data_IF_093549330254
#
_entry.id   IF_093549330254
#
_cell.length_a   1.000
_cell.length_b   1.000
_cell.length_c   1.000
_cell.angle_alpha   90.00
_cell.angle_beta   90.00
_cell.angle_gamma   90.00
#
_symmetry.space_group_name_H-M   'P 1'
#
loop_
_entity.id
_entity.type
_entity.pdbx_description
1 polymer ?
#
# COMPACT_ATOMS: atom_id res chain seq x y z
N UNK A 1 5.82 -26.98 42.89
CA UNK A 1 5.63 -27.12 44.23
C UNK A 1 4.94 -26.36 45.06
N UNK A 2 4.57 -25.18 45.08
CA UNK A 2 4.11 -24.41 45.47
C UNK A 2 2.72 -24.15 45.62
N UNK A 3 1.66 -25.10 44.27
CA UNK A 3 0.03 -25.11 44.16
C UNK A 3 -0.49 -26.32 45.21
N UNK A 4 0.31 -27.74 45.17
CA UNK A 4 0.00 -28.53 46.29
C UNK A 4 0.15 -28.21 47.61
N UNK A 5 0.01 -27.46 47.92
CA UNK A 5 0.39 -26.99 49.72
C UNK A 5 -1.28 -25.96 49.77
N UNK A 6 -1.69 -25.92 48.86
CA UNK A 6 -2.88 -25.29 48.63
C UNK A 6 -4.08 -25.69 48.80
N UNK A 7 -3.84 -27.13 47.83
CA UNK A 7 -5.11 -27.82 47.97
C UNK A 7 -5.36 -28.46 48.83
N UNK A 8 -4.44 -28.86 49.45
CA UNK A 8 -4.99 -29.63 51.22
C UNK A 8 -5.54 -28.27 52.56
N UNK A 9 -5.51 -27.61 52.44
CA UNK A 9 -6.18 -26.65 52.94
C UNK A 9 -7.88 -26.44 53.53
N UNK A 10 -8.33 -26.98 52.05
CA UNK A 10 -9.72 -27.03 51.88
C UNK A 10 -10.60 -29.12 52.20
N UNK A 11 -10.83 -28.87 53.55
CA UNK A 11 -11.54 -30.28 54.04
C UNK A 11 -12.77 -30.36 53.11
N UNK A 12 -13.38 -29.72 52.53
CA UNK A 12 -14.58 -29.81 51.56
C UNK A 12 -14.50 -30.02 50.76
N UNK A 13 -14.40 -31.14 50.19
CA UNK A 13 -14.78 -31.64 48.77
C UNK A 13 -14.84 -30.86 47.66
N UNK A 14 -16.00 -30.10 47.93
CA UNK A 14 -16.44 -29.82 47.10
C UNK A 14 -16.06 -28.19 46.45
N UNK A 15 -15.39 -27.65 47.70
CA UNK A 15 -14.55 -26.37 47.46
C UNK A 15 -13.26 -26.50 46.99
N UNK A 16 -13.06 -27.79 46.74
CA UNK A 16 -11.94 -28.24 45.74
C UNK A 16 -11.81 -29.08 44.52
N UNK A 17 -13.34 -29.14 43.98
CA UNK A 17 -13.82 -29.61 42.50
C UNK A 17 -14.09 -28.05 42.13
N UNK A 18 -14.68 -26.53 43.22
CA UNK A 18 -14.64 -25.66 42.45
C UNK A 18 -13.41 -24.68 42.35
N UNK A 19 -12.35 -24.90 43.08
CA UNK A 19 -10.90 -24.28 42.57
C UNK A 19 -10.38 -25.17 41.79
N UNK A 20 -10.78 -26.54 41.15
CA UNK A 20 -10.57 -27.41 40.20
C UNK A 20 -10.60 -26.56 38.66
N UNK A 21 -12.35 -26.72 38.75
CA UNK A 21 -12.81 -26.32 38.02
C UNK A 21 -12.40 -24.14 37.43
N UNK A 22 -12.12 -23.67 38.84
CA UNK A 22 -11.70 -22.54 38.22
C UNK A 22 -10.23 -22.38 37.52
N UNK A 23 -9.52 -23.23 37.73
CA UNK A 23 -8.37 -23.83 37.29
C UNK A 23 -8.06 -24.31 35.98
N UNK A 24 -9.18 -25.01 35.03
CA UNK A 24 -9.27 -25.36 33.92
C UNK A 24 -9.41 -23.87 33.13
N UNK A 25 -7.87 -23.83 32.53
CA UNK A 25 -7.63 -22.85 31.43
C UNK A 25 -8.70 -22.70 30.46
N UNK A 26 -9.51 -21.78 30.35
CA UNK A 26 -10.25 -20.87 29.14
C UNK A 26 -9.38 -21.55 28.21
N UNK A 27 -8.89 -22.49 27.34
CA UNK A 27 -8.76 -22.97 26.08
C UNK A 27 -9.35 -21.35 25.09
N UNK A 28 -8.87 -21.06 25.22
CA UNK A 28 -9.52 -19.66 23.83
C UNK A 28 -8.95 -20.83 22.78
N UNK A 29 -9.96 -21.09 21.98
CA UNK A 29 -9.77 -21.43 20.67
C UNK A 29 -8.93 -20.62 20.14
N UNK A 30 -8.13 -20.78 19.26
CA UNK A 30 -7.23 -19.69 18.61
C UNK A 30 -8.13 -19.84 17.38
N UNK A 31 -8.74 -18.47 16.99
CA UNK A 31 -9.52 -18.58 15.52
C UNK A 31 -8.78 -19.37 14.61
N UNK A 32 -9.27 -19.90 13.86
CA UNK A 32 -9.18 -20.10 12.48
C UNK A 32 -10.03 -20.82 11.73
N UNK A 33 -9.77 -20.01 10.55
CA UNK A 33 -10.54 -20.36 9.41
C UNK A 33 -11.23 -21.67 8.60
N UNK A 34 -12.33 -21.66 9.01
CA UNK A 34 -12.76 -22.61 8.25
C UNK A 34 -13.93 -22.72 6.69
N UNK A 35 -14.16 -21.60 6.69
CA UNK A 35 -14.59 -20.81 5.19
C UNK A 35 -13.45 -20.07 4.35
N UNK A 36 -13.65 -20.20 3.14
CA UNK A 36 -13.05 -18.67 2.31
C UNK A 36 -13.06 -17.24 2.85
N UNK A 37 -11.83 -16.93 2.88
CA UNK A 37 -11.69 -15.44 3.11
C UNK A 37 -11.97 -14.53 1.75
N UNK A 38 -12.52 -13.66 2.06
CA UNK A 38 -12.85 -12.80 1.02
C UNK A 38 -11.81 -11.62 0.97
N UNK A 39 -11.48 -10.99 -0.16
CA UNK A 39 -9.97 -9.76 0.12
C UNK A 39 -10.54 -9.30 -1.13
N UNK A 40 -11.02 -8.02 -0.42
CA UNK A 40 -11.55 -6.82 -1.11
C UNK A 40 -9.94 -6.06 -1.23
N UNK A 41 -10.08 -5.79 -2.60
CA UNK A 41 -8.83 -5.18 -3.69
C UNK A 41 -10.00 -4.07 -4.25
N UNK A 42 -9.19 -2.55 -4.21
CA UNK A 42 -9.95 -1.41 -4.51
C UNK A 42 -8.84 -1.10 -5.97
N UNK A 43 -8.68 -1.99 -6.75
CA UNK A 43 -7.93 -1.12 -7.85
C UNK A 43 -8.17 -2.41 -9.09
N UNK A 44 -7.55 -1.92 -10.38
CA UNK A 44 -7.44 -2.47 -11.27
C UNK A 44 -7.03 -4.06 -11.06
N UNK A 45 -7.43 -4.83 -12.05
CA UNK A 45 -6.38 -6.20 -11.80
C UNK A 45 -5.08 -6.16 -12.83
N UNK A 46 -4.19 -6.66 -11.98
CA UNK A 46 -2.75 -6.53 -12.35
C UNK A 46 -2.29 -5.41 -11.76
N UNK A 47 -2.56 -4.71 -10.60
CA UNK A 47 -2.63 -4.06 -9.51
C UNK A 47 -1.33 -4.19 -8.82
N UNK A 48 -0.53 -3.47 -8.19
CA UNK A 48 0.90 -4.40 -6.85
C UNK A 48 0.21 -4.46 -5.97
N UNK A 49 -1.03 -4.31 -5.30
CA UNK A 49 -1.52 -4.94 -4.00
C UNK A 49 -1.69 -5.70 -4.47
N UNK A 50 -2.81 -6.15 -5.42
CA UNK A 50 -3.15 -7.52 -6.52
C UNK A 50 -2.10 -8.22 -6.10
N UNK A 51 -1.55 -8.34 -7.26
CA UNK A 51 -0.21 -9.34 -7.41
C UNK A 51 0.61 -9.41 -6.35
N UNK A 52 0.75 -8.48 -5.22
CA UNK A 52 1.73 -8.56 -3.86
C UNK A 52 0.94 -9.42 -3.47
N UNK A 53 -0.17 -9.49 -2.95
CA UNK A 53 -1.23 -10.43 -2.39
C UNK A 53 -1.46 -11.96 -2.56
N UNK A 54 -1.42 -12.12 -3.39
CA UNK A 54 -1.53 -13.38 -4.56
C UNK A 54 -0.41 -13.97 -4.09
N UNK A 55 0.77 -13.40 -4.25
CA UNK A 55 2.47 -14.24 -3.94
C UNK A 55 2.20 -14.63 -2.54
N UNK A 56 2.40 -13.36 -1.62
CA UNK A 56 1.92 -14.04 -0.23
C UNK A 56 0.98 -14.59 0.21
N UNK A 57 -0.39 -14.27 -0.53
CA UNK A 57 -1.59 -15.79 -0.12
C UNK A 57 -1.29 -16.91 -0.23
N UNK A 58 -0.57 -17.36 -1.23
CA UNK A 58 0.38 -18.55 -1.76
C UNK A 58 1.15 -19.51 -0.67
N UNK A 59 2.20 -18.51 0.04
CA UNK A 59 2.77 -19.10 0.95
C UNK A 59 1.76 -18.97 2.16
N UNK A 60 0.87 -18.06 2.69
CA UNK A 60 0.46 -18.57 3.71
C UNK A 60 -1.26 -19.86 3.21
N UNK A 61 -1.31 -20.07 2.77
CA UNK A 61 -1.90 -21.31 1.87
C UNK A 61 -1.29 -22.67 2.40
N UNK A 62 0.28 -22.26 1.74
CA UNK A 62 0.55 -23.50 1.80
C UNK A 62 0.85 -24.24 3.11
N UNK A 63 0.79 -23.49 4.33
CA UNK A 63 1.30 -23.35 5.60
C UNK A 63 -0.05 -23.28 6.41
N UNK A 64 -1.26 -23.45 5.88
CA UNK A 64 -2.40 -23.12 6.45
C UNK A 64 -3.36 -23.57 5.64
N UNK A 65 -3.91 -24.84 5.11
CA UNK A 65 -4.52 -25.74 3.94
C UNK A 65 -6.07 -25.63 4.12
N UNK A 66 -6.37 -24.55 5.40
CA UNK A 66 -7.40 -24.16 5.64
C UNK A 66 -8.24 -22.83 5.46
N UNK A 67 -6.78 -22.28 5.04
CA UNK A 67 -6.87 -20.75 4.26
C UNK A 67 -7.07 -20.41 3.45
N UNK A 68 -8.26 -20.20 2.59
CA UNK A 68 -8.58 -20.15 1.21
C UNK A 68 -9.26 -18.42 1.02
N UNK A 69 -8.53 -17.98 -0.02
CA UNK A 69 -8.58 -16.60 -0.06
C UNK A 69 -9.14 -16.12 -1.68
N UNK A 70 -10.50 -15.83 -1.70
CA UNK A 70 -10.88 -15.23 -2.97
C UNK A 70 -11.15 -13.31 -2.74
N UNK A 71 -10.42 -13.33 -3.68
CA UNK A 71 -9.97 -11.73 -4.25
C UNK A 71 -10.98 -11.54 -4.69
N UNK A 72 -11.77 -10.52 -4.36
CA UNK A 72 -12.90 -9.53 -5.22
C UNK A 72 -12.04 -8.31 -5.47
N UNK A 73 -12.14 -7.91 -6.91
CA UNK A 73 -11.89 -6.26 -7.27
C UNK A 73 -12.91 -5.68 -6.66
N UNK A 74 -12.63 -4.53 -6.44
CA UNK A 74 -13.83 -3.70 -6.18
C UNK A 74 -13.30 -2.26 -6.43
N UNK A 75 -13.18 -2.25 -8.00
CA UNK A 75 -12.35 -0.73 -8.03
C UNK A 75 -13.29 0.60 -8.06
N UNK A 76 -12.76 1.74 -7.72
CA UNK A 76 -13.59 2.76 -7.98
C UNK A 76 -13.32 3.61 -6.55
N UNK A 77 -13.28 5.07 -6.60
CA UNK A 77 -13.41 6.15 -5.76
C UNK A 77 -11.69 5.90 -5.10
N UNK A 78 -10.43 5.37 -5.72
CA UNK A 78 -9.46 5.11 -5.23
C UNK A 78 -9.42 4.57 -4.30
N UNK A 79 -9.99 2.98 -4.42
CA UNK A 79 -10.54 2.10 -3.09
C UNK A 79 -11.52 2.50 -2.49
N UNK A 80 -12.19 3.86 -2.10
CA UNK A 80 -12.98 3.67 -1.22
C UNK A 80 -14.61 3.03 -1.50
N UNK A 81 -14.84 2.33 -3.11
CA UNK A 81 -15.96 1.59 -2.63
C UNK A 81 -15.16 0.07 -2.06
N UNK A 82 -14.12 -0.41 -2.16
CA UNK A 82 -13.59 -1.56 -1.26
C UNK A 82 -13.38 -1.49 0.08
N UNK A 83 -12.91 0.25 0.50
CA UNK A 83 -12.63 0.30 1.86
C UNK A 83 -13.86 0.23 3.03
N UNK A 84 -15.45 1.06 1.96
CA UNK A 84 -16.71 1.26 2.58
C UNK A 84 -16.91 -0.05 2.86
N UNK A 85 -16.65 -1.14 2.00
CA UNK A 85 -17.53 -2.71 2.46
C UNK A 85 -16.83 -3.26 3.43
N UNK A 86 -15.70 -2.85 3.58
CA UNK A 86 -14.74 -3.47 4.60
C UNK A 86 -15.09 -3.09 5.86
N UNK A 87 -15.45 -1.72 5.83
CA UNK A 87 -16.33 -0.95 6.88
C UNK A 87 -17.51 -1.43 7.59
N UNK A 88 -18.05 -2.03 6.40
CA UNK A 88 -19.36 -2.30 7.09
C UNK A 88 -19.67 -3.92 7.44
N UNK A 89 -18.27 -4.45 7.36
CA UNK A 89 -18.27 -5.67 6.93
C UNK A 89 -18.26 -6.28 8.46
N UNK A 90 -18.56 -7.43 8.87
CA UNK A 90 -18.40 -8.29 10.11
C UNK A 90 -16.99 -8.23 10.44
N UNK A 91 -16.36 -8.13 11.78
CA UNK A 91 -15.05 -8.27 12.70
C UNK A 91 -14.90 -9.76 12.85
N UNK A 92 -15.93 -10.81 11.32
CA UNK A 92 -15.67 -12.43 11.95
C UNK A 92 -13.68 -12.89 11.39
N UNK A 93 -13.24 -12.45 10.77
CA UNK A 93 -11.88 -12.26 10.50
C UNK A 93 -12.25 -13.32 9.10
N UNK A 94 -13.25 -13.23 8.36
CA UNK A 94 -13.57 -13.69 6.63
C UNK A 94 -13.96 -12.82 5.42
N UNK A 95 -13.71 -11.31 6.19
CA UNK A 95 -13.30 -9.91 5.13
C UNK A 95 -12.18 -9.25 5.20
N UNK A 96 -11.41 -9.04 4.38
CA UNK A 96 -9.98 -8.56 4.57
C UNK A 96 -10.14 -7.37 3.72
N UNK A 97 -8.95 -6.91 3.52
CA UNK A 97 -8.76 -5.85 2.67
C UNK A 97 -7.28 -5.95 2.16
N UNK A 98 -6.77 -5.39 1.10
CA UNK A 98 -5.09 -4.96 1.17
C UNK A 98 -5.07 -3.88 -0.15
N UNK A 99 -5.40 -2.54 0.25
CA UNK A 99 -5.31 -1.19 0.09
C UNK A 99 -4.03 -0.29 -0.46
N UNK A 100 -3.87 0.42 -1.17
CA UNK A 100 -2.85 1.22 -0.99
C UNK A 100 -2.82 2.70 0.32
N UNK A 101 -1.64 2.70 0.61
CA UNK A 101 -1.43 3.50 1.58
C UNK A 101 -1.86 5.04 1.46
N UNK A 102 -1.38 5.55 0.42
CA UNK A 102 -1.22 6.90 0.19
C UNK A 102 -3.33 7.30 -0.26
N UNK A 103 -3.54 6.65 -0.85
CA UNK A 103 -5.32 6.20 -1.10
C UNK A 103 -6.25 6.66 0.07
N UNK A 104 -5.55 5.18 0.48
CA UNK A 104 -6.38 4.76 1.89
C UNK A 104 -6.16 6.04 3.25
N UNK A 105 -4.92 6.48 3.25
CA UNK A 105 -4.71 7.48 3.85
C UNK A 105 -4.59 8.91 4.02
N UNK A 106 -4.16 9.30 3.17
CA UNK A 106 -4.05 10.83 2.69
C UNK A 106 -5.18 11.25 1.35
N UNK A 107 -5.00 10.84 -0.10
CA UNK A 107 -5.60 11.32 -0.99
C UNK A 107 -7.41 11.03 -0.66
N UNK A 108 -8.12 10.22 0.02
CA UNK A 108 -9.09 10.20 -0.12
C UNK A 108 -9.82 10.95 0.83
N UNK A 109 -8.53 11.18 1.88
CA UNK A 109 -9.16 12.34 2.95
C UNK A 109 -9.50 13.70 1.94
N UNK A 110 -8.73 13.78 0.87
CA UNK A 110 -8.58 15.23 0.13
C UNK A 110 -9.41 15.78 -0.67
N UNK A 111 -10.27 13.99 -1.85
CA UNK A 111 -11.31 13.75 -2.99
C UNK A 111 -11.77 13.12 -2.85
N UNK A 112 -12.26 12.11 -1.92
CA UNK A 112 -13.11 11.48 -1.62
C UNK A 112 -13.60 11.67 -0.27
N UNK A 113 -13.62 12.70 0.56
CA UNK A 113 -13.82 13.05 1.95
C UNK A 113 -15.39 12.63 1.86
N UNK A 114 -16.50 13.07 1.29
CA UNK A 114 -18.06 12.77 1.42
C UNK A 114 -18.72 11.64 0.88
N UNK A 115 -17.65 10.96 0.21
CA UNK A 115 -18.07 9.47 -0.62
C UNK A 115 -17.26 8.18 0.58
N UNK A 116 -16.57 8.36 1.92
CA UNK A 116 -16.13 7.22 2.55
C UNK A 116 -16.63 7.64 3.61
N UNK A 117 -17.11 6.41 4.51
CA UNK A 117 -17.78 5.99 5.49
C UNK A 117 -16.64 6.19 6.36
N UNK A 118 -15.92 5.96 6.44
CA UNK A 118 -14.62 5.31 7.41
C UNK A 118 -13.44 6.39 7.78
N UNK A 119 -12.52 6.59 8.66
CA UNK A 119 -11.48 7.65 8.73
C UNK A 119 -10.35 6.89 9.00
N UNK A 120 -9.34 7.38 8.29
CA UNK A 120 -7.88 7.12 8.44
C UNK A 120 -7.77 5.59 9.37
N UNK A 121 -8.19 6.19 10.73
CA UNK A 121 -7.80 4.98 11.99
C UNK A 121 -8.57 4.12 12.26
N UNK A 122 -9.86 3.99 11.40
CA UNK A 122 -11.41 3.04 11.48
C UNK A 122 -10.58 1.71 11.17
N UNK A 123 -9.99 1.09 10.74
CA UNK A 123 -9.45 -0.31 10.46
C UNK A 123 -8.54 -0.57 11.60
N UNK A 124 -8.65 -2.22 11.93
CA UNK A 124 -8.57 -3.29 12.44
C UNK A 124 -6.61 -3.69 11.83
N UNK A 125 -5.37 -3.18 12.16
CA UNK A 125 -4.37 -3.35 11.34
C UNK A 125 -3.95 -4.19 11.47
N UNK A 126 -3.25 -4.98 10.50
CA UNK A 126 -2.48 -6.11 10.47
C UNK A 126 -0.67 -5.19 10.29
N UNK A 127 -0.54 -5.01 9.32
CA UNK A 127 0.41 -4.32 9.08
C UNK A 127 0.71 -4.03 7.69
N UNK A 128 2.17 -3.30 7.08
CA UNK A 128 2.75 -3.20 5.49
C UNK A 128 3.13 -3.99 5.21
N UNK A 129 2.42 -4.96 3.56
CA UNK A 129 2.69 -6.19 3.01
C UNK A 129 3.93 -5.92 2.04
N UNK A 130 4.32 -4.43 1.27
CA UNK A 130 5.40 -4.48 0.69
C UNK A 130 5.30 -2.85 0.35
N UNK A 131 6.16 -2.24 -0.43
CA UNK A 131 6.28 -1.32 -0.67
C UNK A 131 7.41 -0.55 -1.93
N UNK A 132 7.00 0.00 -3.27
CA UNK A 132 7.45 -0.27 -4.26
C UNK A 132 7.59 1.76 -4.60
N UNK A 133 8.99 1.91 -5.42
CA UNK A 133 8.91 3.28 -5.73
C UNK A 133 8.43 3.73 -7.08
N UNK A 134 8.02 4.69 -6.69
CA UNK A 134 7.16 5.68 -7.64
C UNK A 134 8.13 5.57 -8.81
N UNK A 135 8.16 6.04 -9.93
CA UNK A 135 9.01 6.14 -11.26
C UNK A 135 8.35 7.23 -11.95
N UNK A 136 8.93 8.45 -12.72
CA UNK A 136 8.57 8.97 -13.86
C UNK A 136 9.02 8.51 -14.94
N UNK A 137 8.27 8.47 -15.65
CA UNK A 137 8.58 7.50 -17.26
C UNK A 137 8.34 8.90 -17.86
N UNK A 138 8.75 8.90 -19.45
CA UNK A 138 9.10 10.01 -20.47
C UNK A 138 8.50 9.27 -21.51
N UNK A 139 7.87 9.59 -22.66
CA UNK A 139 7.47 9.04 -24.21
C UNK A 139 8.68 8.64 -24.62
N UNK A 140 8.78 7.72 -25.31
CA UNK A 140 10.64 7.58 -25.74
C UNK A 140 11.31 8.92 -26.65
N UNK A 141 9.72 9.54 -27.45
CA UNK A 141 10.46 10.78 -28.45
C UNK A 141 10.74 11.86 -27.52
N UNK A 142 10.05 11.86 -26.30
CA UNK A 142 10.66 13.27 -25.45
C UNK A 142 12.34 13.36 -25.30
N UNK A 143 12.62 14.88 -25.36
CA UNK A 143 13.91 15.12 -25.36
C UNK A 143 14.47 15.05 -23.82
N UNK A 144 13.88 14.78 -22.59
CA UNK A 144 14.02 14.76 -21.33
C UNK A 144 14.33 13.71 -20.61
N UNK A 145 15.75 12.69 -20.24
CA UNK A 145 16.11 11.76 -20.20
C UNK A 145 16.65 11.69 -18.56
N UNK A 146 16.88 12.86 -17.77
CA UNK A 146 17.08 13.14 -16.57
C UNK A 146 16.08 13.84 -15.30
N UNK A 147 16.20 13.50 -14.49
CA UNK A 147 15.63 14.40 -13.42
C UNK A 147 16.14 15.92 -13.41
N UNK A 148 17.37 16.16 -13.36
CA UNK A 148 17.76 17.68 -14.03
C UNK A 148 17.37 18.58 -15.47
N UNK A 149 17.30 17.74 -15.72
CA UNK A 149 16.85 17.90 -17.66
C UNK A 149 14.98 18.08 -17.07
N UNK A 150 14.17 17.18 -16.56
CA UNK A 150 13.19 17.27 -16.29
C UNK A 150 12.49 18.71 -15.53
N UNK A 151 13.60 19.01 -14.64
CA UNK A 151 13.61 20.07 -13.43
C UNK A 151 13.31 21.42 -14.53
N UNK A 152 14.74 21.43 -15.13
CA UNK A 152 14.59 23.10 -16.21
C UNK A 152 13.58 23.20 -17.36
N UNK A 153 12.92 21.90 -17.66
CA UNK A 153 12.01 21.92 -18.54
C UNK A 153 10.81 22.71 -18.13
N UNK A 154 10.67 21.93 -16.50
CA UNK A 154 8.81 22.31 -16.36
C UNK A 154 9.60 23.79 -15.74
N UNK A 155 10.53 24.70 -15.54
CA UNK A 155 10.62 25.87 -15.27
C UNK A 155 10.82 26.55 -16.26
N UNK A 156 11.22 25.85 -17.40
CA UNK A 156 11.26 27.32 -18.76
C UNK A 156 10.33 26.98 -19.59
N UNK A 157 9.73 25.60 -19.78
CA UNK A 157 8.59 25.66 -20.94
C UNK A 157 7.40 26.66 -21.04
N UNK A 158 6.88 26.65 -21.96
CA UNK A 158 5.69 27.49 -22.48
C UNK A 158 4.87 26.48 -22.92
N UNK A 159 4.98 25.79 -23.14
CA UNK A 159 3.87 24.72 -23.67
C UNK A 159 3.18 23.71 -22.75
N UNK A 160 2.19 23.25 -23.00
CA UNK A 160 1.90 22.30 -21.73
C UNK A 160 2.36 21.01 -22.08
N UNK A 161 2.45 20.70 -20.52
CA UNK A 161 3.40 19.57 -19.97
C UNK A 161 2.31 18.34 -19.47
N UNK A 162 2.28 17.74 -20.30
CA UNK A 162 1.14 16.53 -20.58
C UNK A 162 1.70 15.11 -19.76
N UNK A 163 0.56 14.80 -18.75
CA UNK A 163 0.96 13.46 -17.77
C UNK A 163 0.25 12.73 -17.95
N UNK A 164 0.15 11.86 -17.78
CA UNK A 164 -0.55 10.26 -17.55
C UNK A 164 -0.81 9.53 -16.22
N UNK A 165 -1.55 10.28 -15.19
CA UNK A 165 -1.41 9.49 -13.44
C UNK A 165 -2.67 8.07 -13.58
N UNK A 166 -2.19 7.26 -13.06
CA UNK A 166 -3.14 6.01 -12.78
C UNK A 166 -3.51 5.90 -11.33
N UNK A 167 -3.64 6.90 -10.33
CA UNK A 167 -4.47 7.06 -9.27
C UNK A 167 -4.26 8.68 -8.96
N UNK A 168 -4.96 8.68 -7.54
CA UNK A 168 -4.72 10.03 -6.88
C UNK A 168 -3.12 9.90 -6.26
N UNK A 169 -2.60 8.96 -5.70
CA UNK A 169 -1.53 9.27 -5.44
C UNK A 169 -0.40 9.90 -6.20
N UNK A 170 -0.28 8.94 -7.50
CA UNK A 170 0.47 9.80 -8.84
C UNK A 170 0.31 10.83 -8.99
N UNK A 171 -0.61 11.45 -9.11
CA UNK A 171 -1.18 12.73 -8.66
C UNK A 171 -0.66 13.84 -7.80
N UNK A 172 -1.14 13.33 -6.84
CA UNK A 172 -0.66 14.21 -5.76
C UNK A 172 1.15 14.35 -5.86
N UNK A 173 1.83 13.05 -6.27
CA UNK A 173 3.32 12.83 -5.96
C UNK A 173 4.14 13.57 -7.29
N UNK A 174 3.20 13.87 -8.59
CA UNK A 174 3.90 14.71 -9.63
C UNK A 174 3.50 16.11 -9.06
N UNK A 175 2.55 16.62 -8.72
CA UNK A 175 2.65 17.75 -8.11
C UNK A 175 3.13 18.48 -7.46
N UNK A 176 3.57 17.56 -6.43
CA UNK A 176 4.62 17.87 -5.43
C UNK A 176 5.39 18.03 -6.31
N UNK A 177 5.56 17.30 -7.22
CA UNK A 177 7.30 17.46 -7.99
C UNK A 177 7.11 18.82 -8.44
N UNK A 178 6.25 19.58 -8.76
CA UNK A 178 5.99 20.35 -10.02
C UNK A 178 6.28 21.62 -9.18
N UNK A 179 5.32 21.73 -7.93
CA UNK A 179 5.60 22.46 -6.90
C UNK A 179 7.12 22.81 -6.36
N UNK A 180 7.73 21.51 -6.10
CA UNK A 180 9.11 21.78 -5.48
C UNK A 180 10.04 22.15 -6.54
N UNK A 181 9.57 21.83 -7.61
CA UNK A 181 11.11 22.26 -9.16
C UNK A 181 10.41 24.11 -9.40
N UNK A 182 9.53 24.29 -9.05
CA UNK A 182 9.20 25.96 -9.17
C UNK A 182 8.48 25.66 -10.90
N UNK A 183 7.84 24.94 -10.89
CA UNK A 183 7.54 24.86 -12.54
C UNK A 183 6.20 25.25 -12.86
N UNK A 184 5.82 25.98 -13.70
CA UNK A 184 4.40 26.14 -13.88
C UNK A 184 3.02 25.82 -13.89
N UNK A 185 2.48 25.52 -12.90
CA UNK A 185 1.19 24.84 -12.46
C UNK A 185 -0.44 24.96 -13.62
N UNK A 186 -0.31 26.29 -14.17
CA UNK A 186 -0.89 26.45 -15.11
C UNK A 186 -0.51 25.71 -15.83
N UNK A 187 0.48 25.22 -17.07
CA UNK A 187 1.22 24.62 -18.10
C UNK A 187 0.58 23.18 -17.57
N UNK A 188 0.44 22.57 -16.41
CA UNK A 188 0.17 20.98 -16.34
C UNK A 188 -1.00 20.65 -16.45
N UNK A 189 -0.98 19.31 -17.69
CA UNK A 189 -2.42 18.72 -17.64
C UNK A 189 -2.40 17.25 -17.20
N UNK A 190 -2.77 16.98 -16.39
CA UNK A 190 -3.09 15.99 -15.47
C UNK A 190 -4.09 15.14 -16.56
N UNK A 191 -3.85 13.81 -16.92
CA UNK A 191 -5.06 12.80 -17.29
C UNK A 191 -5.21 11.55 -16.46
N UNK A 192 -6.08 11.39 -15.31
CA UNK A 192 -6.15 10.18 -14.57
C UNK A 192 -7.04 9.19 -15.73
N UNK A 193 -5.83 7.62 -15.43
CA UNK A 193 -5.83 6.82 -16.02
C UNK A 193 -6.92 5.71 -14.68
N UNK A 194 -7.63 4.49 -14.75
CA UNK A 194 -8.13 3.66 -13.81
C UNK A 194 -7.31 2.92 -13.21
N UNK A 195 -6.09 2.80 -13.81
CA UNK A 195 -4.66 2.23 -13.04
C UNK A 195 -3.43 2.71 -13.83
N UNK A 196 -1.94 1.86 -12.97
CA UNK A 196 -1.16 2.80 -13.46
C UNK A 196 -0.68 1.85 -14.86
N UNK A 197 -1.35 0.48 -15.12
CA UNK A 197 -0.85 -0.13 -16.41
C UNK A 197 -0.90 0.46 -17.17
N UNK A 198 -2.60 1.20 -17.38
CA UNK A 198 -3.20 1.80 -18.14
C UNK A 198 -2.16 3.60 -18.80
N UNK A 199 -1.83 4.19 -17.57
CA UNK A 199 -0.92 5.13 -17.96
C UNK A 199 -0.11 4.84 -18.03
N UNK A 200 0.84 3.77 -18.15
CA UNK A 200 2.02 3.92 -18.47
C UNK A 200 1.98 3.39 -19.95
N UNK A 201 1.07 2.81 -20.30
CA UNK A 201 0.82 2.24 -21.94
C UNK A 201 0.77 3.54 -22.49
N UNK A 202 -0.37 4.50 -22.23
CA UNK A 202 -0.78 5.71 -22.75
C UNK A 202 0.55 6.22 -22.91
N UNK A 203 1.53 6.41 -21.81
CA UNK A 203 2.66 7.33 -22.22
C UNK A 203 3.51 6.66 -23.14
N UNK A 204 3.13 5.09 -23.43
CA UNK A 204 4.55 4.62 -24.21
C UNK A 204 4.03 4.39 -25.58
N UNK A 205 2.70 4.91 -25.80
CA UNK A 205 2.25 5.72 -27.18
C UNK A 205 1.85 6.52 -27.79
N UNK A 206 1.55 7.36 -29.01
CA UNK A 206 1.16 8.23 -29.27
C UNK A 206 -0.05 9.27 -28.55
N UNK A 207 -0.20 8.55 -27.74
CA UNK A 207 -1.57 9.19 -27.00
C UNK A 207 -1.44 11.38 -27.05
N UNK A 208 -0.34 11.37 -26.80
CA UNK A 208 0.02 12.98 -26.32
C UNK A 208 0.50 13.12 -24.87
N UNK A 209 0.66 11.90 -23.98
CA UNK A 209 1.15 11.85 -22.82
C UNK A 209 2.57 12.13 -23.11
N UNK A 210 3.69 13.24 -22.42
CA UNK A 210 5.03 13.35 -22.65
C UNK A 210 5.68 12.46 -21.82
N UNK A 211 5.01 12.65 -20.23
CA UNK A 211 5.42 11.89 -19.13
C UNK A 211 4.34 11.04 -18.27
N UNK A 212 4.70 10.14 -17.74
CA UNK A 212 3.59 9.22 -16.59
C UNK A 212 4.62 9.42 -15.42
N UNK A 213 3.46 8.94 -14.26
CA UNK A 213 3.98 8.46 -12.98
C UNK A 213 3.32 7.06 -12.59
N UNK A 214 4.26 6.01 -12.31
CA UNK A 214 3.53 5.11 -11.31
C UNK A 214 4.39 3.93 -10.46
N UNK A 215 4.06 3.02 -10.11
CA UNK A 215 4.88 1.99 -9.52
C UNK A 215 5.95 1.87 -10.51
N UNK A 216 7.54 1.75 -10.04
CA UNK A 216 8.59 1.41 -10.86
C UNK A 216 8.50 -0.38 -11.31
N UNK A 217 7.97 -1.42 -10.46
CA UNK A 217 7.57 -2.28 -11.14
C UNK A 217 6.52 -2.52 -12.46
N UNK A 218 5.27 -1.95 -11.81
CA UNK A 218 4.33 -2.00 -13.35
C UNK A 218 5.12 -1.21 -14.43
N UNK A 219 5.63 -0.28 -14.55
CA UNK A 219 6.67 0.34 -15.60
C UNK A 219 7.62 -0.33 -16.57
N UNK A 220 8.36 -1.33 -15.21
CA UNK A 220 9.28 -2.21 -15.82
C UNK A 220 9.68 -2.84 -16.72
N UNK A 221 8.33 -3.60 -17.48
CA UNK A 221 8.43 -4.08 -19.01
C UNK A 221 8.41 -3.22 -19.98
N UNK A 222 7.72 -2.08 -19.74
CA UNK A 222 7.66 -1.22 -20.94
C UNK A 222 9.40 -0.41 -20.69
N UNK A 223 9.90 -0.23 -19.56
CA UNK A 223 10.96 0.74 -19.84
C UNK A 223 12.21 -0.48 -19.98
N UNK A 224 12.24 -1.87 -19.52
CA UNK A 224 13.21 -2.47 -20.28
C UNK A 224 13.36 -3.13 -21.72
N UNK A 225 11.84 -2.97 -22.79
CA UNK A 225 11.71 -2.94 -23.80
C UNK A 225 11.96 -1.79 -24.63
N UNK A 226 12.18 -0.63 -23.81
CA UNK A 226 12.93 0.88 -24.63
C UNK A 226 11.35 1.48 -25.01
N UNK A 227 9.92 0.99 -24.55
CA UNK A 227 8.91 1.43 -25.15
C UNK A 227 8.67 2.85 -24.22
N UNK A 228 9.24 3.14 -22.78
CA UNK A 228 9.48 4.15 -22.40
C UNK A 228 10.92 4.65 -21.61
N UNK A 229 11.07 6.16 -21.61
CA UNK A 229 12.36 6.36 -21.06
C UNK A 229 12.12 6.35 -19.40
N UNK A 230 12.98 5.86 -18.33
CA UNK A 230 13.26 5.83 -16.98
C UNK A 230 13.65 7.24 -16.35
N UNK A 231 13.11 7.83 -16.10
CA UNK A 231 14.10 9.64 -15.56
C UNK A 231 14.43 9.31 -14.43
N UNK A 232 13.45 9.00 -13.49
CA UNK A 232 13.99 8.91 -12.00
C UNK A 232 12.90 8.11 -11.11
N UNK A 233 13.55 7.92 -10.02
CA UNK A 233 12.75 7.21 -9.14
C UNK A 233 12.45 7.83 -8.35
N UNK A 234 10.83 7.92 -6.93
CA UNK A 234 11.21 8.45 -5.86
C UNK A 234 11.68 7.40 -4.76
N UNK A 235 12.26 8.30 -3.44
CA UNK A 235 12.67 7.60 -2.23
C UNK A 235 14.23 8.39 -2.37
N UNK A 236 15.07 7.40 -1.47
CA UNK A 236 16.69 8.00 -1.23
C UNK A 236 17.12 7.33 -1.89
N UNK A 237 16.94 6.00 -2.00
CA UNK A 237 18.13 5.19 -2.87
C UNK A 237 17.66 4.60 -4.51
N UNK A 238 19.02 4.04 -4.86
CA UNK A 238 18.78 3.80 -6.39
C UNK A 238 17.96 2.20 -6.25
N UNK A 239 17.34 1.98 -7.06
CA UNK A 239 16.58 1.29 -7.37
C UNK A 239 18.15 0.10 -8.12
N UNK A 240 17.85 -1.11 -7.47
CA UNK A 240 19.46 -1.91 -8.15
C UNK A 240 19.27 -2.34 -9.50
N UNK A 241 18.09 -2.49 -9.93
CA UNK A 241 18.20 -2.79 -11.59
C UNK A 241 18.46 -1.60 -12.52
N UNK A 242 18.10 -0.50 -11.67
CA UNK A 242 18.40 0.57 -12.98
C UNK A 242 19.89 1.37 -12.15
N UNK A 243 20.36 1.35 -11.92
CA UNK A 243 21.29 1.90 -11.39
C UNK A 243 22.39 2.73 -11.78
N UNK A 244 21.91 3.41 -12.89
CA UNK A 244 22.27 4.48 -13.40
C UNK A 244 21.31 5.75 -13.24
N UNK A 245 20.04 5.27 -12.87
CA UNK A 245 18.78 5.98 -12.82
C UNK A 245 18.88 6.82 -11.46
N UNK A 246 18.92 8.21 -10.83
CA UNK A 246 19.39 8.75 -9.95
C UNK A 246 17.87 8.82 -9.24
N UNK A 247 17.85 8.73 -7.78
CA UNK A 247 16.65 9.54 -6.93
C UNK A 247 15.84 10.67 -7.66
N UNK A 248 14.60 10.94 -7.18
CA UNK A 248 14.30 12.19 -7.71
C UNK A 248 14.77 13.39 -6.51
N UNK A 249 15.68 14.23 -6.86
CA UNK A 249 16.01 14.71 -6.07
C UNK A 249 15.75 16.51 -6.54
N UNK A 250 14.84 17.70 -5.72
CA UNK A 250 14.41 18.14 -5.96
C UNK A 250 14.55 19.19 -4.69
N UNK A 251 15.32 20.50 -4.84
CA UNK A 251 16.09 22.06 -4.20
C UNK A 251 16.46 20.75 -2.69
N UNK A 252 17.34 20.10 -3.36
CA UNK A 252 18.05 19.29 -2.14
C UNK A 252 17.07 18.34 -1.09
N UNK A 253 16.14 18.16 -1.48
CA UNK A 253 15.49 17.19 -0.94
C UNK A 253 14.77 16.13 -1.64
N UNK A 254 14.63 14.55 -1.61
CA UNK A 254 14.05 13.75 -2.32
C UNK A 254 12.63 13.51 -1.97
N UNK A 255 12.28 13.35 -3.05
CA UNK A 255 10.47 12.31 -3.47
C UNK A 255 10.57 11.58 -2.72
N UNK A 256 9.79 11.56 -1.42
CA UNK A 256 10.03 9.80 -0.65
C UNK A 256 8.44 9.38 -0.45
N UNK A 257 8.19 8.99 -1.13
CA UNK A 257 7.17 8.68 -1.31
C UNK A 257 6.99 6.95 -1.97
N UNK A 258 5.93 5.94 -1.65
CA UNK A 258 5.89 4.79 -2.23
C UNK A 258 4.86 4.65 -2.69
N UNK A 259 4.22 3.47 -3.77
CA UNK A 259 3.48 2.76 -3.91
C UNK A 259 3.54 1.52 -2.79
N UNK A 260 2.65 1.34 -1.37
CA UNK A 260 2.42 0.41 -0.77
C UNK A 260 1.26 -0.09 -0.30
N UNK A 261 1.34 -0.99 0.13
CA UNK A 261 -0.06 -1.83 0.33
C UNK A 261 0.13 -2.59 2.02
N UNK A 262 -1.07 -2.87 2.41
CA UNK A 262 -1.72 -3.44 4.09
C UNK A 262 -2.03 -4.42 4.19
N UNK A 263 -2.12 -4.74 4.95
CA UNK A 263 -3.26 -5.70 5.03
C UNK A 263 -4.35 -5.26 6.53
N UNK A 264 -5.47 -5.13 6.10
CA UNK A 264 -6.46 -4.76 6.95
C UNK A 264 -7.77 -5.16 7.25
N UNK A 265 -8.34 -5.31 8.46
CA UNK A 265 -9.00 -5.89 9.01
C UNK A 265 -10.69 -4.62 9.19
N UNK A 266 -11.96 -5.70 9.70
CA UNK A 266 -12.92 -4.50 10.00
C UNK A 266 -12.60 -4.19 11.20
N UNK A 267 -13.46 -2.86 11.58
CA UNK A 267 -13.32 -2.36 12.79
C UNK A 267 -13.72 -3.05 14.01
N UNK A 268 -13.08 -3.05 14.94
CA UNK A 268 -13.19 -3.69 16.14
C UNK A 268 -12.85 -5.30 15.82
N UNK A 269 -12.13 -5.68 15.41
CA UNK A 269 -11.86 -7.20 14.93
C UNK A 269 -11.58 -7.73 15.97
N UNK A 270 -11.71 -9.08 16.54
CA UNK A 270 -11.07 -9.39 17.91
C UNK A 270 -9.62 -9.91 17.79
N UNK A 271 -8.69 -9.92 19.22
CA UNK A 271 -7.62 -10.08 19.33
C UNK A 271 -6.85 -11.63 18.70
N UNK A 272 -7.94 -12.54 18.91
CA UNK A 272 -6.93 -13.89 18.49
C UNK A 272 -7.55 -13.89 16.94
N UNK A 273 -7.96 -13.14 16.25
CA UNK A 273 -8.26 -12.98 14.83
C UNK A 273 -7.27 -12.19 14.68
N UNK A 274 -6.80 -10.84 15.09
CA UNK A 274 -5.44 -10.23 14.36
C UNK A 274 -4.40 -11.23 14.54
N UNK A 275 -4.47 -11.99 15.56
CA UNK A 275 -2.91 -13.01 16.02
C UNK A 275 -2.92 -13.55 14.84
N UNK A 276 -3.97 -14.35 14.24
CA UNK A 276 -3.82 -15.19 13.53
C UNK A 276 -3.73 -14.66 11.73
N UNK A 277 -4.13 -13.71 11.79
CA UNK A 277 -3.75 -12.78 10.22
C UNK A 277 -1.80 -12.89 10.81
N UNK A 278 -1.65 -11.84 11.82
CA UNK A 278 -0.43 -11.25 12.34
C UNK A 278 0.93 -13.11 12.02
N UNK A 279 0.80 -14.29 12.59
CA UNK A 279 1.60 -15.20 13.02
C UNK A 279 1.32 -16.02 11.46
N UNK A 280 0.86 -15.49 11.10
CA UNK A 280 0.27 -16.24 9.25
C UNK A 280 1.35 -15.64 8.36
N UNK A 281 0.59 -14.05 7.72
CA UNK A 281 1.45 -13.14 6.90
C UNK A 281 2.34 -12.83 7.16
N UNK A 282 2.97 -12.17 8.44
CA UNK A 282 4.03 -11.39 8.78
C UNK A 282 5.42 -12.19 8.40
N UNK A 283 5.64 -13.62 8.71
CA UNK A 283 6.43 -14.41 8.07
C UNK A 283 6.36 -14.89 7.00
N UNK A 284 5.14 -14.75 6.56
CA UNK A 284 5.52 -15.16 4.87
C UNK A 284 5.73 -14.38 4.26
N UNK A 285 6.20 -13.04 4.39
CA UNK A 285 7.15 -11.88 4.08
C UNK A 285 8.58 -12.23 3.93
N UNK A 286 9.05 -12.95 5.08
CA UNK A 286 10.53 -13.28 4.89
C UNK A 286 10.92 -14.84 4.23
N UNK A 287 9.90 -15.36 3.48
CA UNK A 287 10.33 -16.62 2.83
C UNK A 287 10.58 -16.03 2.13
N UNK A 288 11.80 -17.19 1.59
CA UNK A 288 12.93 -17.11 0.39
C UNK A 288 11.96 -16.85 -0.55
N UNK A 289 11.06 -17.68 -1.40
CA UNK A 289 10.17 -17.12 -2.13
C UNK A 289 9.59 -15.65 -2.78
N UNK A 290 8.69 -15.02 -1.57
CA UNK A 290 8.81 -13.75 -1.17
C UNK A 290 10.09 -12.89 -1.91
N UNK A 291 10.84 -13.20 -0.82
CA UNK A 291 11.84 -12.36 -1.04
C UNK A 291 12.55 -12.62 -2.13
N UNK A 292 12.83 -13.39 -3.01
CA UNK A 292 13.01 -13.11 -4.40
C UNK A 292 12.08 -12.74 -5.42
N UNK A 293 10.73 -12.51 -5.33
CA UNK A 293 9.64 -11.97 -5.96
C UNK A 293 9.85 -10.96 -5.69
N UNK A 294 10.04 -10.61 -4.40
CA UNK A 294 9.71 -8.97 -4.17
C UNK A 294 11.31 -7.89 -5.29
N UNK A 295 12.33 -9.03 -5.04
CA UNK A 295 13.40 -8.81 -5.46
C UNK A 295 13.31 -8.16 -7.01
N UNK A 296 12.53 -9.12 -7.61
CA UNK A 296 12.70 -9.49 -9.22
C UNK A 296 11.74 -8.49 -9.51
N UNK A 297 10.38 -7.73 -9.00
CA UNK A 297 9.74 -7.14 -8.67
C UNK A 297 9.69 -5.59 -8.18
N UNK A 298 10.72 -5.41 -8.32
CA UNK A 298 11.29 -4.07 -7.52
C UNK A 298 10.73 -3.84 -6.21
N UNK A 299 9.93 -4.35 -5.24
CA UNK A 299 9.46 -4.08 -3.87
C UNK A 299 10.60 -4.28 -2.91
N UNK A 300 9.80 -3.75 -1.59
CA UNK A 300 11.32 -4.34 -0.40
C UNK A 300 9.78 -4.35 0.55
N UNK A 301 10.48 -4.65 1.70
CA UNK A 301 9.62 -5.07 2.77
C UNK A 301 10.20 -3.64 3.74
N UNK A 302 9.50 -3.24 4.59
CA UNK A 302 9.79 -2.25 6.23
C UNK A 302 9.13 -2.78 7.08
N UNK A 303 10.05 -3.68 7.58
CA UNK A 303 10.18 -4.07 8.56
C UNK A 303 9.67 -3.23 10.43
N UNK A 304 9.75 -1.72 9.99
CA UNK A 304 9.10 -1.16 11.03
C UNK A 304 8.10 -1.42 11.02
N UNK A 305 7.19 -1.40 9.86
CA UNK A 305 5.64 -1.86 9.73
C UNK A 305 5.21 -2.74 9.31
N UNK A 306 5.99 -3.79 9.29
CA UNK A 306 5.10 -4.79 9.65
C UNK A 306 4.13 -5.34 10.65
N UNK A 307 4.48 -4.88 11.32
CA UNK A 307 3.17 -4.94 13.19
C UNK A 307 2.02 -3.61 13.29
N UNK A 308 1.11 -4.21 13.83
CA UNK A 308 0.24 -3.04 14.03
C UNK A 308 0.51 -1.84 14.40
N UNK A 309 1.20 -2.11 15.58
CA UNK A 309 1.63 -0.60 16.04
C UNK A 309 3.03 0.50 15.08
N UNK A 310 3.73 -0.80 14.59
CA UNK A 310 4.52 0.24 13.86
C UNK A 310 4.07 0.52 12.31
N UNK A 311 3.05 -0.16 11.47
CA UNK A 311 2.04 0.23 10.89
C UNK A 311 1.70 1.95 10.97
N UNK A 312 0.52 1.84 12.05
CA UNK A 312 0.20 2.94 12.75
C UNK A 312 0.90 3.95 12.81
N UNK A 313 2.12 4.01 13.18
CA UNK A 313 3.00 5.28 13.36
C UNK A 313 3.69 5.82 11.84
N UNK A 314 3.48 4.48 10.93
CA UNK A 314 3.88 5.02 9.58
C UNK A 314 2.97 5.87 9.31
N UNK A 315 1.92 5.75 9.29
CA UNK A 315 0.61 6.07 8.68
C UNK A 315 0.47 7.73 9.84
N UNK A 316 0.92 7.61 10.61
CA UNK A 316 0.55 9.08 11.30
C UNK A 316 2.08 9.43 10.48
N UNK A 317 3.43 9.40 10.58
CA UNK A 317 4.39 10.22 9.84
C UNK A 317 3.91 10.31 8.56
N UNK A 318 3.24 9.75 7.32
CA UNK A 318 3.14 9.85 6.31
C UNK A 318 1.44 10.63 6.50
N UNK A 319 0.83 10.94 7.09
CA UNK A 319 -0.12 11.83 7.12
C UNK A 319 0.54 13.25 7.57
N UNK A 320 1.16 13.02 8.68
CA UNK A 320 2.11 14.66 9.09
C UNK A 320 2.93 15.30 7.83
N UNK A 321 3.54 14.41 6.92
CA UNK A 321 4.17 14.81 5.69
C UNK A 321 3.02 15.46 4.68
N UNK A 322 2.34 14.90 4.40
CA UNK A 322 1.22 14.57 3.39
C UNK A 322 0.12 15.61 3.01
N UNK A 323 -0.59 15.78 4.50
CA UNK A 323 -1.72 16.74 4.42
C UNK A 323 -1.34 18.06 4.74
N UNK A 324 -0.51 18.57 5.38
CA UNK A 324 -0.26 19.72 5.17
C UNK A 324 0.28 20.01 3.45
N UNK A 325 1.63 19.51 3.23
CA UNK A 325 1.35 19.39 1.39
C UNK A 325 -0.39 19.79 0.36
N UNK A 326 -0.57 19.13 0.72
CA UNK A 326 -2.17 18.93 0.04
C UNK A 326 -2.86 20.38 0.03
N UNK A 327 -2.68 21.03 1.32
CA UNK A 327 -3.29 22.58 1.30
C UNK A 327 -1.88 23.46 0.97
N UNK A 328 -0.97 22.97 0.60
CA UNK A 328 -0.53 24.47 0.30
C UNK A 328 0.15 24.37 -1.32
N UNK A 329 -0.36 23.09 -1.88
CA UNK A 329 -0.11 22.82 -3.11
C UNK A 329 -1.47 22.89 -4.02
N UNK A 330 -2.42 23.69 -3.29
CA UNK A 330 -3.45 24.51 -4.16
C UNK A 330 -4.13 22.91 -5.31
N UNK A 331 -4.51 21.98 -4.67
CA UNK A 331 -4.65 20.72 -5.49
C UNK A 331 -5.72 20.72 -6.10
N UNK A 332 -5.84 21.95 -7.20
CA UNK A 332 -6.79 21.88 -8.67
C UNK A 332 -7.67 21.80 -8.06
N UNK A 333 -8.31 23.29 -7.68
CA UNK A 333 -9.91 23.55 -7.91
C UNK A 333 -10.00 22.98 -9.24
N UNK A 334 -10.96 21.97 -9.29
CA UNK A 334 -11.89 21.71 -9.85
C UNK A 334 -13.13 23.27 -10.43
#
# INVERSE_FOLDING_TARGET
MFFYKYLTHFKDPMKKVLVLLLLIPLLAFAWEPTKPITVLIGNQPGSGNEVGFRAISAIVQKNNPNANFIIELRPGGDSVIALNMLYDAKPDGYTIAVPSYMSTFVTNDIWQKNQKKFRYDSFTNIGGLGKSPLCIVANPTSKINTVPELIDYVQHTTRPVTFAAGGGAHRMTFEYFMFKAHGNKDLVKVSMFPGPLQAVTATASDAGFEFGIMPVAIAKPLIDAGKVKLIGVTGERKVAHYPKVEPIRVNGSYIDVFAAWALLLPPGTPSDIVAWYTRNFIPALDSPEITQYYKDNLIFIDHKETTPTGFANGIEKLRATWMPLSQRVDLLKE
#
